data_IF_194476776068
#
_entry.id   IF_194476776068
#
_cell.length_a   1.000
_cell.length_b   1.000
_cell.length_c   1.000
_cell.angle_alpha   90.00
_cell.angle_beta   90.00
_cell.angle_gamma   90.00
#
_symmetry.space_group_name_H-M   'P 1'
#
loop_
_entity.id
_entity.type
_entity.pdbx_description
1 polymer ?
#
# COMPACT_ATOMS: atom_id res chain seq x y z
N UNK A 1 0.12 6.55 0.97
CA UNK A 1 1.38 6.48 2.31
C UNK A 1 0.29 6.59 3.73
N UNK A 2 0.90 6.24 4.81
CA UNK A 2 0.62 6.19 5.89
C UNK A 2 1.32 6.91 6.76
N UNK A 3 0.39 7.69 7.76
CA UNK A 3 1.34 8.62 8.77
C UNK A 3 0.64 8.29 10.10
N UNK A 4 1.37 9.01 10.67
CA UNK A 4 1.55 8.68 12.07
C UNK A 4 1.45 10.35 12.83
N UNK A 5 0.22 10.70 13.35
CA UNK A 5 0.27 12.07 14.02
C UNK A 5 -0.85 11.63 15.45
N UNK A 6 -0.88 13.47 16.35
CA UNK A 6 -1.10 13.01 17.61
C UNK A 6 -1.78 14.22 17.70
N UNK A 7 -3.47 14.48 18.48
CA UNK A 7 -3.57 15.52 18.16
C UNK A 7 -3.93 15.79 20.00
N UNK A 8 -2.73 17.45 20.78
CA UNK A 8 -3.09 17.71 22.16
C UNK A 8 -2.93 15.74 22.99
N UNK A 9 -1.90 14.97 22.74
CA UNK A 9 -1.51 13.88 23.09
C UNK A 9 -2.43 12.66 23.44
N UNK A 10 -3.39 12.91 22.35
CA UNK A 10 -4.67 12.06 22.18
C UNK A 10 -4.62 11.23 20.48
N UNK A 11 -4.06 10.03 20.27
CA UNK A 11 -4.15 9.49 19.04
C UNK A 11 -5.38 9.01 19.02
N UNK A 12 -6.45 9.15 18.91
CA UNK A 12 -7.58 9.35 18.11
C UNK A 12 -7.84 9.84 17.18
N UNK A 13 -7.10 10.20 16.54
CA UNK A 13 -6.89 11.03 14.81
C UNK A 13 -8.50 11.38 14.45
N UNK A 14 -9.76 10.38 14.11
CA UNK A 14 -10.65 10.21 13.55
C UNK A 14 -11.86 11.12 14.69
N UNK A 15 -11.30 10.96 15.81
CA UNK A 15 -12.03 12.02 16.11
C UNK A 15 -12.80 13.79 16.25
N UNK A 16 -10.93 14.06 15.76
CA UNK A 16 -10.49 15.02 15.53
C UNK A 16 -10.35 16.38 14.20
N UNK A 17 -10.40 14.88 13.37
CA UNK A 17 -10.35 15.04 11.88
C UNK A 17 -11.73 14.33 11.28
N UNK A 18 -11.60 15.00 10.15
CA UNK A 18 -12.50 13.98 8.66
C UNK A 18 -11.91 14.37 7.18
N UNK A 19 -11.70 12.86 6.92
CA UNK A 19 -10.80 12.70 5.80
C UNK A 19 -11.98 12.53 4.82
N UNK A 20 -11.70 12.88 3.40
CA UNK A 20 -12.67 12.62 2.47
C UNK A 20 -11.73 12.91 0.91
N UNK A 21 -12.09 11.80 0.22
CA UNK A 21 -11.84 12.30 -1.19
C UNK A 21 -11.65 13.86 -2.07
N UNK A 22 -12.34 14.56 -1.58
CA UNK A 22 -12.74 15.94 -2.14
C UNK A 22 -11.92 16.76 -1.25
N UNK A 23 -12.24 16.71 0.30
CA UNK A 23 -11.42 17.71 1.48
C UNK A 23 -11.51 17.50 2.70
N UNK A 24 -11.09 17.60 3.34
CA UNK A 24 -10.49 17.90 4.69
C UNK A 24 -10.93 18.78 5.81
N UNK A 25 -11.63 18.12 7.18
CA UNK A 25 -12.21 19.02 7.97
C UNK A 25 -11.00 18.86 8.92
N UNK A 26 -10.90 19.73 10.54
CA UNK A 26 -9.94 19.62 11.03
C UNK A 26 -10.01 20.65 12.14
N UNK A 27 -10.55 19.66 13.51
CA UNK A 27 -11.02 20.72 14.37
C UNK A 27 -9.44 21.60 14.77
N UNK A 28 -10.65 22.70 15.37
CA UNK A 28 -9.60 23.68 15.49
C UNK A 28 -8.67 23.48 17.28
N UNK A 29 -8.01 24.27 17.58
CA UNK A 29 -7.56 24.12 18.70
C UNK A 29 -6.49 23.12 19.14
N UNK A 30 -5.82 22.58 17.91
CA UNK A 30 -4.59 21.80 17.54
C UNK A 30 -3.61 22.50 17.78
N UNK A 31 -2.19 21.43 17.70
CA UNK A 31 -0.98 22.11 17.31
C UNK A 31 -0.63 22.15 16.06
N UNK A 32 0.25 22.84 15.76
CA UNK A 32 0.80 23.62 14.12
C UNK A 32 1.58 22.37 13.81
N UNK A 33 2.13 21.63 14.52
CA UNK A 33 2.37 19.97 14.15
C UNK A 33 1.38 19.59 13.60
N UNK A 34 0.41 19.03 14.26
CA UNK A 34 -1.05 18.43 13.67
C UNK A 34 -1.23 19.03 12.50
N UNK A 35 -1.96 20.34 11.90
CA UNK A 35 -1.82 21.00 11.17
C UNK A 35 -0.81 20.69 9.73
N UNK A 36 0.10 21.03 9.94
CA UNK A 36 1.39 21.11 9.39
C UNK A 36 1.18 19.82 8.17
N UNK A 37 1.22 18.31 9.05
CA UNK A 37 1.13 17.35 8.71
C UNK A 37 0.00 17.08 7.76
N UNK A 38 -1.25 17.34 7.85
CA UNK A 38 -2.15 17.39 7.15
C UNK A 38 -1.98 18.43 5.38
N UNK A 39 -1.35 19.60 5.83
CA UNK A 39 -1.04 20.19 5.04
C UNK A 39 0.08 20.02 4.09
N UNK A 40 0.83 19.49 4.21
CA UNK A 40 2.08 18.96 3.49
C UNK A 40 1.76 17.55 2.78
N UNK A 41 0.91 16.61 3.32
CA UNK A 41 -0.03 15.75 2.32
C UNK A 41 -0.98 15.77 1.43
N UNK A 42 -1.86 16.79 1.57
CA UNK A 42 -3.10 17.07 1.32
C UNK A 42 -2.64 18.32 1.01
N UNK A 43 -2.48 19.34 1.06
CA UNK A 43 -2.69 20.79 0.99
C UNK A 43 -3.06 21.08 -0.77
N UNK A 44 -1.77 20.26 -1.45
CA UNK A 44 -1.80 20.88 -2.55
C UNK A 44 -3.20 20.03 -3.76
N UNK A 45 -3.42 18.86 -3.09
CA UNK A 45 -4.88 18.20 -3.79
C UNK A 45 -6.20 18.30 -3.16
N UNK A 46 -6.42 18.88 -1.81
CA UNK A 46 -7.67 19.16 -1.24
C UNK A 46 -7.65 19.92 -0.51
N UNK A 47 -8.63 20.97 -0.27
CA UNK A 47 -8.55 21.93 0.86
C UNK A 47 -8.70 21.10 2.22
N UNK A 48 -7.98 21.75 2.96
CA UNK A 48 -7.64 21.34 4.80
C UNK A 48 -8.39 22.15 5.31
N UNK A 49 -9.66 22.12 6.25
CA UNK A 49 -10.68 23.66 6.39
C UNK A 49 -10.65 23.01 7.98
N UNK A 50 -10.50 24.66 8.08
CA UNK A 50 -9.73 24.52 10.25
C UNK A 50 -11.80 25.08 10.79
N UNK A 51 -12.36 24.14 11.38
CA UNK A 51 -13.29 24.48 11.91
C UNK A 51 -13.67 23.93 13.01
N UNK A 52 -14.86 24.17 13.76
CA UNK A 52 -15.93 23.17 14.74
C UNK A 52 -17.00 23.14 14.24
N UNK A 53 -17.60 22.29 14.71
CA UNK A 53 -19.13 22.02 14.89
C UNK A 53 -19.66 21.97 16.13
N UNK A 54 -20.22 22.69 16.06
CA UNK A 54 -21.56 23.38 17.38
C UNK A 54 -20.53 24.00 18.84
N UNK A 55 -19.64 24.09 18.58
CA UNK A 55 -18.27 25.14 19.28
C UNK A 55 -17.10 23.63 19.67
N UNK A 56 -17.74 22.58 19.34
CA UNK A 56 -17.28 21.59 19.37
C UNK A 56 -15.80 21.41 18.90
N UNK A 57 -14.39 20.52 18.89
CA UNK A 57 -13.48 20.71 18.22
C UNK A 57 -13.65 19.07 17.70
N UNK A 58 -14.37 18.35 18.29
CA UNK A 58 -14.53 16.84 17.83
C UNK A 58 -15.40 16.43 16.47
N UNK A 59 -14.95 16.98 15.64
CA UNK A 59 -15.59 17.32 14.34
C UNK A 59 -15.42 15.83 13.24
N UNK A 60 -14.57 14.77 13.87
CA UNK A 60 -14.74 13.67 13.02
C UNK A 60 -15.98 12.63 13.45
N UNK A 61 -16.32 12.92 14.79
CA UNK A 61 -17.58 12.15 15.27
C UNK A 61 -18.66 12.71 14.83
N UNK A 62 -18.59 14.36 14.97
CA UNK A 62 -20.16 14.77 15.03
C UNK A 62 -20.24 15.40 13.51
N UNK A 63 -19.30 14.94 12.52
CA UNK A 63 -19.90 15.07 10.99
C UNK A 63 -19.50 13.35 10.25
N UNK A 64 -20.02 13.67 8.80
CA UNK A 64 -20.41 12.52 8.13
C UNK A 64 -20.46 12.93 6.48
N UNK A 65 -19.40 12.48 5.63
CA UNK A 65 -19.57 12.95 4.39
C UNK A 65 -18.32 11.89 3.70
N UNK A 66 -18.54 12.13 1.82
CA UNK A 66 -17.88 12.02 1.38
C UNK A 66 -17.32 13.21 0.22
N UNK A 67 -16.95 12.31 -1.05
CA UNK A 67 -16.65 13.76 -2.07
C UNK A 67 -17.93 14.19 -2.67
N UNK A 68 -19.24 13.55 -2.55
CA UNK A 68 -20.23 14.46 -3.14
C UNK A 68 -21.18 15.40 -1.58
N UNK A 69 -21.03 14.91 -0.70
CA UNK A 69 -21.83 15.79 0.06
C UNK A 69 -21.24 15.60 1.72
N UNK A 70 -21.48 16.59 2.68
CA UNK A 70 -21.01 16.66 3.99
C UNK A 70 -22.16 16.40 4.49
N UNK A 71 -22.84 15.88 5.67
CA UNK A 71 -23.70 15.99 6.85
C UNK A 71 -23.21 16.22 8.21
N UNK A 72 -24.35 17.34 8.48
CA UNK A 72 -23.31 18.08 9.87
C UNK A 72 -24.93 18.20 10.97
N UNK A 73 -24.31 17.89 11.93
CA UNK A 73 -25.81 18.04 12.90
C UNK A 73 -26.42 19.57 13.10
N UNK A 74 -27.85 19.14 13.27
CA UNK A 74 -28.60 20.67 13.65
C UNK A 74 -28.30 21.60 15.02
N UNK A 75 -27.42 20.98 16.00
CA UNK A 75 -26.72 21.92 16.28
C UNK A 75 -25.19 22.86 16.06
N UNK A 76 -24.92 22.71 14.50
CA UNK A 76 -24.08 23.22 14.30
C UNK A 76 -24.79 24.94 13.99
N UNK A 77 -23.55 25.66 14.14
CA UNK A 77 -23.89 27.25 14.14
C UNK A 77 -23.79 27.77 13.10
N UNK A 78 -24.66 28.72 12.10
CA UNK A 78 -25.06 29.61 10.89
C UNK A 78 -23.68 29.98 10.44
N UNK A 79 -22.79 30.64 11.11
CA UNK A 79 -21.19 31.00 11.15
C UNK A 79 -20.21 29.76 11.09
N UNK A 80 -20.17 28.77 11.27
CA UNK A 80 -19.31 27.56 11.13
C UNK A 80 -19.99 26.87 9.61
N UNK A 81 -21.52 26.66 9.52
CA UNK A 81 -21.79 26.23 8.47
C UNK A 81 -21.73 27.35 6.57
N UNK A 82 -21.64 28.77 7.23
CA UNK A 82 -20.94 29.20 6.32
C UNK A 82 -19.75 29.41 5.70
N UNK A 83 -18.95 29.60 7.01
CA UNK A 83 -17.53 28.85 6.70
C UNK A 83 -17.12 27.82 5.70
N UNK A 84 -17.63 26.67 6.31
CA UNK A 84 -17.57 25.22 5.89
C UNK A 84 -18.21 25.71 4.55
N UNK A 85 -19.35 26.38 3.94
CA UNK A 85 -19.35 26.14 2.43
C UNK A 85 -18.76 27.27 1.58
N UNK A 86 -18.33 28.13 2.45
CA UNK A 86 -17.31 29.28 1.65
C UNK A 86 -15.65 28.39 1.29
N UNK A 87 -15.80 27.49 2.11
CA UNK A 87 -14.04 26.81 2.15
C UNK A 87 -14.39 25.42 1.10
N UNK A 88 -15.43 25.01 1.10
CA UNK A 88 -15.67 23.34 0.63
C UNK A 88 -15.47 24.10 -0.96
N UNK A 89 -15.49 22.69 -1.72
CA UNK A 89 -15.63 22.98 -3.75
C UNK A 89 -17.21 23.00 -3.51
N UNK A 90 -17.86 23.51 -4.37
CA UNK A 90 -19.18 23.94 -5.18
C UNK A 90 -20.33 22.40 -5.52
N UNK A 91 -19.24 22.02 -5.63
CA UNK A 91 -19.43 20.12 -6.00
C UNK A 91 -20.00 19.43 -4.91
N UNK A 92 -19.85 20.03 -3.28
CA UNK A 92 -20.43 19.07 -2.01
C UNK A 92 -21.51 19.82 -1.43
N UNK A 93 -22.19 19.00 -1.52
CA UNK A 93 -23.56 19.62 -0.79
C UNK A 93 -23.45 19.50 0.61
N UNK A 94 -23.71 20.45 1.57
CA UNK A 94 -23.71 21.04 2.64
C UNK A 94 -24.88 20.68 2.78
N UNK A 95 -25.55 19.77 4.43
CA UNK A 95 -26.86 19.36 4.65
C UNK A 95 -26.84 19.38 6.12
N UNK A 96 -27.58 19.66 7.01
CA UNK A 96 -27.86 19.66 8.80
C UNK A 96 -28.66 18.39 8.68
N UNK A 97 -28.60 17.84 9.78
CA UNK A 97 -29.28 16.51 10.15
C UNK A 97 -29.73 16.87 11.31
N UNK A 98 -31.21 16.34 11.82
CA UNK A 98 -31.98 16.25 13.07
C UNK A 98 -31.37 14.49 13.15
N UNK A 99 -30.68 13.83 14.11
CA UNK A 99 -30.62 12.83 14.79
C UNK A 99 -30.52 12.59 16.06
N UNK A 100 -31.44 12.02 16.71
CA UNK A 100 -31.42 11.52 18.38
C UNK A 100 -30.54 10.69 18.73
N UNK A 101 -29.87 9.55 18.33
CA UNK A 101 -29.96 8.49 18.55
C UNK A 101 -28.57 8.58 19.16
N UNK A 102 -27.05 9.33 18.09
CA UNK A 102 -25.44 9.44 18.60
C UNK A 102 -25.50 10.81 17.43
N UNK A 103 -23.93 11.09 17.47
CA UNK A 103 -23.40 11.69 16.75
C UNK A 103 -23.33 11.10 15.30
N UNK A 104 -23.41 11.96 14.25
CA UNK A 104 -23.63 11.67 12.65
C UNK A 104 -22.49 10.38 12.20
N UNK A 105 -21.43 11.26 13.30
CA UNK A 105 -20.11 10.20 13.13
C UNK A 105 -19.65 8.16 12.99
N UNK A 106 -20.70 8.74 14.31
CA UNK A 106 -20.28 7.27 15.41
C UNK A 106 -22.19 6.25 14.41
N UNK A 107 -22.52 6.63 14.03
CA UNK A 107 -23.97 6.08 13.56
C UNK A 107 -23.80 5.92 12.37
N UNK A 108 -22.91 6.69 11.16
CA UNK A 108 -23.09 6.35 9.67
C UNK A 108 -21.15 6.38 9.14
N UNK A 109 -20.78 5.24 8.85
CA UNK A 109 -19.73 4.96 8.15
C UNK A 109 -19.92 4.49 6.59
N UNK A 110 -19.42 5.81 5.77
CA UNK A 110 -19.40 5.52 4.54
C UNK A 110 -18.11 5.82 3.58
N UNK A 111 -18.14 5.61 2.22
CA UNK A 111 -17.33 5.78 0.89
C UNK A 111 -18.41 6.38 0.16
N UNK A 112 -17.69 6.72 -0.91
CA UNK A 112 -18.36 7.31 -2.10
C UNK A 112 -19.24 6.73 -2.81
N UNK A 113 -19.51 5.39 -2.63
CA UNK A 113 -20.26 3.99 -3.18
C UNK A 113 -21.29 3.82 -2.39
N UNK A 114 -21.08 3.79 -1.31
CA UNK A 114 -21.98 2.70 -0.23
C UNK A 114 -21.83 3.80 1.33
N UNK A 115 -23.47 3.55 1.91
CA UNK A 115 -23.16 4.14 3.30
C UNK A 115 -23.31 2.93 4.52
N UNK A 116 -23.02 2.13 5.03
CA UNK A 116 -23.64 1.80 6.61
C UNK A 116 -23.93 2.72 7.22
N UNK A 117 -25.39 2.21 8.09
CA UNK A 117 -25.59 3.33 8.64
C UNK A 117 -26.48 2.22 9.98
N UNK A 118 -26.97 3.07 11.51
CA UNK A 118 -27.42 2.30 12.52
C UNK A 118 -28.88 1.55 12.02
N UNK A 119 -29.48 0.46 12.36
CA UNK A 119 -30.61 -0.02 11.81
C UNK A 119 -31.87 0.39 12.58
N UNK A 120 -31.95 1.11 13.84
CA UNK A 120 -32.76 1.84 13.82
C UNK A 120 -32.68 3.32 13.45
N UNK A 121 -32.06 3.71 12.23
CA UNK A 121 -32.25 4.64 11.84
C UNK A 121 -33.52 5.19 10.88
N UNK A 122 -34.39 6.55 11.68
CA UNK A 122 -34.95 7.19 11.03
C UNK A 122 -35.16 7.03 8.96
N UNK A 123 -36.03 6.48 8.30
CA UNK A 123 -36.61 6.47 7.05
C UNK A 123 -35.94 7.95 6.27
N UNK A 124 -36.94 9.10 7.26
CA UNK A 124 -36.36 10.54 6.57
C UNK A 124 -35.01 10.88 6.89
N UNK A 125 -33.99 10.45 7.57
CA UNK A 125 -32.89 10.88 8.11
C UNK A 125 -31.72 9.50 6.54
N UNK A 126 -32.13 8.66 6.56
CA UNK A 126 -31.54 7.72 5.37
C UNK A 126 -31.45 8.57 4.06
N UNK A 127 -33.14 8.73 3.66
CA UNK A 127 -33.33 9.59 2.57
C UNK A 127 -32.18 10.77 1.90
N UNK A 128 -32.14 11.18 3.29
CA UNK A 128 -31.44 12.68 3.58
C UNK A 128 -30.24 12.09 2.96
N UNK A 129 -29.69 11.13 4.00
CA UNK A 129 -28.15 10.74 3.81
C UNK A 129 -27.98 9.82 2.11
N UNK A 130 -28.93 9.19 1.61
CA UNK A 130 -28.95 8.81 -0.01
C UNK A 130 -29.08 10.10 -0.75
N UNK A 131 -29.68 10.85 -0.55
CA UNK A 131 -29.79 12.29 -2.03
C UNK A 131 -28.20 13.14 -1.55
N UNK A 132 -27.58 13.43 -0.13
CA UNK A 132 -26.97 14.02 0.19
C UNK A 132 -25.12 13.74 -0.20
N UNK A 133 -25.27 12.66 -0.18
CA UNK A 133 -24.17 11.50 -0.13
C UNK A 133 -23.87 11.05 -1.51
N UNK A 134 -25.43 11.14 -2.32
CA UNK A 134 -25.43 10.10 -3.25
C UNK A 134 -25.00 8.61 -3.36
N UNK A 135 -25.15 8.12 -2.11
CA UNK A 135 -24.69 6.46 -1.97
C UNK A 135 -25.71 5.33 -1.45
N UNK A 136 -25.82 4.12 -2.24
CA UNK A 136 -26.55 3.11 -1.51
C UNK A 136 -26.61 3.18 -0.08
N UNK A 137 -27.89 2.77 0.75
CA UNK A 137 -27.51 2.75 2.27
C UNK A 137 -28.12 1.60 2.64
N UNK A 138 -27.35 1.13 4.03
CA UNK A 138 -27.91 -0.31 4.56
C UNK A 138 -26.96 -0.17 5.19
N UNK A 139 -28.18 -0.68 6.23
CA UNK A 139 -28.49 -0.98 7.65
C UNK A 139 -27.98 -1.85 8.20
N UNK A 140 -26.94 -1.90 8.59
CA UNK A 140 -25.91 -2.79 9.35
C UNK A 140 -25.48 -2.92 10.88
N UNK A 141 -25.20 -4.07 11.13
CA UNK A 141 -24.34 -4.00 11.79
C UNK A 141 -23.16 -4.70 12.29
N UNK A 142 -22.15 -4.53 13.50
CA UNK A 142 -20.36 -4.86 13.10
C UNK A 142 -20.15 -5.09 14.46
N UNK A 143 -19.87 -6.19 14.60
CA UNK A 143 -19.74 -7.67 15.61
C UNK A 143 -20.64 -7.37 16.58
N UNK A 144 -21.96 -7.20 16.51
CA UNK A 144 -23.04 -6.98 17.33
C UNK A 144 -23.20 -5.45 17.74
N UNK A 145 -22.50 -4.37 17.60
CA UNK A 145 -22.59 -3.40 17.58
C UNK A 145 -23.21 -2.40 16.55
N UNK A 146 -24.25 -2.37 17.09
CA UNK A 146 -25.14 -0.56 16.32
C UNK A 146 -24.41 0.35 15.82
N UNK A 147 -22.77 1.37 16.23
CA UNK A 147 -22.42 2.57 15.86
C UNK A 147 -21.49 1.80 15.16
N UNK A 148 -22.08 1.85 13.72
CA UNK A 148 -20.95 1.18 12.43
C UNK A 148 -19.51 2.41 12.57
N UNK A 149 -20.16 3.74 12.43
CA UNK A 149 -18.66 4.48 12.37
C UNK A 149 -17.97 4.59 13.42
N UNK A 150 -18.25 4.15 14.66
CA UNK A 150 -16.69 3.88 15.14
C UNK A 150 -16.29 3.13 15.61
N UNK A 151 -16.69 1.63 14.90
CA UNK A 151 -16.20 0.64 15.15
C UNK A 151 -15.65 -0.26 13.04
N UNK A 152 -15.76 0.91 12.16
CA UNK A 152 -15.71 0.70 10.84
C UNK A 152 -14.98 1.97 10.23
N UNK A 153 -13.92 1.51 9.69
CA UNK A 153 -13.58 3.36 8.46
C UNK A 153 -13.31 2.12 7.44
N UNK A 154 -14.31 2.73 6.51
CA UNK A 154 -14.18 2.91 4.92
C UNK A 154 -13.43 3.62 3.85
N UNK A 155 -13.21 3.09 2.87
CA UNK A 155 -12.74 3.83 1.85
C UNK A 155 -13.10 3.50 0.48
N UNK A 156 -12.82 3.38 -0.78
CA UNK A 156 -13.15 2.79 -2.20
C UNK A 156 -12.37 1.51 -2.36
N UNK A 157 -11.33 1.68 -1.85
CA UNK A 157 -10.10 0.64 -2.07
C UNK A 157 -10.32 -0.70 -0.84
N UNK A 158 -11.07 -0.61 0.25
CA UNK A 158 -11.05 -1.40 1.40
C UNK A 158 -11.79 -1.16 2.38
N UNK A 159 -12.16 -1.76 3.59
CA UNK A 159 -12.40 -1.20 4.97
C UNK A 159 -11.84 -2.16 6.06
N UNK A 160 -12.20 -1.20 7.06
CA UNK A 160 -11.66 -2.01 8.40
C UNK A 160 -13.21 -1.93 9.34
N UNK A 161 -13.33 -2.90 10.27
CA UNK A 161 -13.91 -3.42 11.09
C UNK A 161 -13.54 -3.63 12.58
N UNK A 162 -14.30 -3.79 13.51
CA UNK A 162 -13.71 -4.34 14.71
C UNK A 162 -12.97 -5.80 14.76
N UNK A 163 -11.90 -6.27 16.07
CA UNK A 163 -11.30 -7.21 16.03
C UNK A 163 -12.29 -8.28 15.91
N UNK A 164 -13.26 -8.32 16.49
CA UNK A 164 -14.27 -9.32 17.34
C UNK A 164 -15.26 -9.78 15.91
N UNK A 165 -15.51 -8.98 15.02
CA UNK A 165 -16.20 -9.39 13.93
C UNK A 165 -15.82 -10.64 13.55
N UNK A 166 -17.11 -11.53 13.63
CA UNK A 166 -17.04 -13.11 13.06
C UNK A 166 -16.54 -12.90 11.47
N UNK A 167 -15.71 -14.32 11.00
CA UNK A 167 -14.69 -14.52 9.98
C UNK A 167 -15.71 -14.66 8.59
N UNK A 168 -17.45 -14.79 9.22
CA UNK A 168 -18.24 -14.60 7.71
C UNK A 168 -18.51 -13.13 7.38
N UNK A 169 -18.70 -12.00 8.66
CA UNK A 169 -18.74 -10.83 7.86
C UNK A 169 -17.20 -10.11 7.83
N UNK A 170 -16.13 -10.77 8.48
CA UNK A 170 -14.94 -10.35 8.06
C UNK A 170 -14.09 -10.91 6.85
N UNK A 171 -14.98 -11.53 5.83
CA UNK A 171 -14.76 -11.65 4.42
C UNK A 171 -15.19 -10.65 3.33
N UNK A 172 -15.67 -9.55 3.62
CA UNK A 172 -15.77 -8.26 3.19
C UNK A 172 -14.67 -7.39 4.25
N UNK A 173 -14.11 -6.90 5.21
CA UNK A 173 -13.39 -6.22 5.75
C UNK A 173 -12.51 -6.80 7.20
N UNK A 174 -11.31 -5.86 7.17
CA UNK A 174 -10.03 -6.42 8.07
C UNK A 174 -10.13 -5.19 9.23
N UNK A 175 -9.46 -5.25 10.42
CA UNK A 175 -9.29 -5.12 11.44
C UNK A 175 -9.09 -3.46 11.78
N UNK A 176 -9.89 -2.81 12.68
CA UNK A 176 -9.42 -1.72 13.16
C UNK A 176 -10.05 -0.97 14.48
N UNK A 177 -9.54 0.24 14.94
CA UNK A 177 -9.55 0.66 16.56
C UNK A 177 -10.09 2.55 15.64
N UNK A 178 -10.57 3.29 16.34
CA UNK A 178 -10.79 5.00 16.35
C UNK A 178 -10.13 5.56 16.08
N UNK A 179 -8.37 5.49 16.13
CA UNK A 179 -7.47 6.07 15.47
C UNK A 179 -7.37 6.31 14.38
N UNK A 180 -7.88 5.69 13.49
CA UNK A 180 -7.75 5.74 11.94
C UNK A 180 -8.47 6.57 10.92
N UNK A 181 -8.11 7.52 10.10
CA UNK A 181 -8.83 8.19 9.06
C UNK A 181 -8.14 7.76 7.74
N UNK A 182 -8.86 7.78 6.64
CA UNK A 182 -8.68 7.50 5.22
C UNK A 182 -9.07 7.91 4.35
N UNK A 183 -8.31 7.94 3.12
CA UNK A 183 -9.03 8.37 1.87
C UNK A 183 -8.58 7.42 0.47
N UNK A 184 -8.26 7.47 -0.77
CA UNK A 184 -7.82 6.61 -1.81
C UNK A 184 -6.36 6.33 -1.87
N UNK A 185 -5.53 7.52 -1.28
CA UNK A 185 -3.96 7.87 -1.50
C UNK A 185 -3.42 8.12 0.14
N UNK A 186 -4.01 8.51 0.65
CA UNK A 186 -3.08 9.02 2.42
C UNK A 186 -4.23 8.30 3.61
N UNK A 187 -3.70 7.72 4.29
CA UNK A 187 -4.40 7.65 5.90
C UNK A 187 -2.97 7.97 6.52
N UNK A 188 -4.09 8.50 7.53
CA UNK A 188 -3.65 9.28 9.24
C UNK A 188 -4.03 8.28 10.32
N UNK A 189 -3.12 7.64 11.17
CA UNK A 189 -2.88 6.70 12.51
C UNK A 189 -2.55 7.01 13.58
N UNK A 190 -3.05 7.38 14.62
CA UNK A 190 -2.36 7.62 15.70
C UNK A 190 -1.34 7.16 16.26
N UNK A 191 -0.20 7.86 17.05
CA UNK A 191 1.02 7.75 17.55
C UNK A 191 1.16 6.31 17.87
N UNK A 192 0.38 5.47 18.63
CA UNK A 192 0.52 4.20 19.04
C UNK A 192 0.36 3.19 17.80
N UNK A 193 -0.10 3.73 16.69
CA UNK A 193 -0.05 2.15 15.70
C UNK A 193 1.06 1.77 15.44
N UNK A 194 1.26 0.73 15.89
CA UNK A 194 2.15 -0.34 15.80
C UNK A 194 2.95 -0.60 14.23
N UNK A 195 3.94 -0.59 13.72
CA UNK A 195 4.73 -0.93 12.45
C UNK A 195 3.77 -1.87 11.86
N UNK A 196 3.47 -3.08 11.92
CA UNK A 196 2.72 -3.71 11.63
C UNK A 196 1.08 -3.61 10.97
N UNK A 197 0.66 -2.84 12.41
CA UNK A 197 -0.85 -2.13 11.98
C UNK A 197 -0.61 -1.10 10.59
N UNK A 198 0.70 -0.24 10.67
CA UNK A 198 0.43 0.03 9.28
C UNK A 198 0.71 -0.33 8.10
N UNK A 199 1.68 -1.38 8.28
CA UNK A 199 1.78 -2.15 6.42
C UNK A 199 0.78 -2.89 6.69
N UNK A 200 -0.46 -3.04 7.38
CA UNK A 200 -1.87 -3.91 7.22
C UNK A 200 -2.34 -2.68 6.50
N UNK A 201 -2.56 -1.55 7.28
CA UNK A 201 -3.57 -0.28 6.58
C UNK A 201 -3.37 0.02 5.05
N UNK A 202 -1.63 -0.10 5.29
CA UNK A 202 -1.32 0.13 3.84
C UNK A 202 -1.40 -0.74 2.44
N UNK A 203 -1.53 -2.28 3.06
CA UNK A 203 -1.75 -3.14 2.32
C UNK A 203 -3.38 -3.17 1.86
N UNK A 204 -4.16 -3.01 2.68
CA UNK A 204 -5.84 -3.07 2.72
C UNK A 204 -6.04 -1.94 2.02
N UNK A 205 -5.87 -0.53 2.09
CA UNK A 205 -6.19 0.72 1.35
C UNK A 205 -5.76 1.24 0.02
N UNK A 206 -4.62 -0.06 -0.26
CA UNK A 206 -3.38 0.11 -1.31
C UNK A 206 -2.98 1.68 -1.46
N UNK A 207 -2.38 2.37 -0.50
CA UNK A 207 -2.14 3.34 -0.25
C UNK A 207 -0.67 3.42 -1.27
N UNK A 208 0.32 2.66 -1.33
CA UNK A 208 1.33 2.38 -2.11
C UNK A 208 1.04 2.56 -3.94
N UNK A 209 0.02 2.53 -4.06
CA UNK A 209 -0.44 2.36 -5.62
C UNK A 209 -1.10 3.78 -6.50
N UNK A 210 -0.94 4.69 -5.83
CA UNK A 210 -1.96 6.17 -5.43
C UNK A 210 -0.90 7.03 -5.90
N UNK A 211 0.39 7.04 -5.45
CA UNK A 211 1.55 8.40 -5.67
C UNK A 211 1.94 8.37 -7.76
N UNK A 212 1.61 9.58 -7.74
CA UNK A 212 2.36 9.80 -9.42
C UNK A 212 3.52 9.06 -9.17
N UNK A 213 4.19 7.55 -10.16
CA UNK A 213 5.67 7.46 -9.53
C UNK A 213 6.56 8.20 -10.55
N UNK A 214 7.14 9.56 -9.91
CA UNK A 214 7.62 10.57 -11.15
C UNK A 214 9.13 10.04 -10.39
N UNK A 215 9.25 9.80 -8.93
CA UNK A 215 10.38 9.68 -8.20
C UNK A 215 11.03 8.19 -8.46
N UNK A 216 9.66 7.70 -8.77
CA UNK A 216 10.66 6.12 -9.13
C UNK A 216 10.59 5.97 -10.59
N UNK A 217 10.24 6.57 -11.48
CA UNK A 217 10.56 7.17 -12.99
C UNK A 217 11.83 7.30 -13.14
N UNK A 218 11.91 8.52 -12.95
CA UNK A 218 13.50 9.04 -13.02
C UNK A 218 14.86 8.89 -12.00
N UNK A 219 14.58 7.38 -10.85
CA UNK A 219 15.46 7.21 -10.31
C UNK A 219 15.83 5.86 -11.48
N UNK A 220 14.87 5.16 -12.03
CA UNK A 220 14.95 4.15 -12.82
C UNK A 220 15.42 4.76 -13.94
N UNK A 221 14.92 5.69 -14.55
CA UNK A 221 15.50 6.35 -15.87
C UNK A 221 16.52 6.23 -15.86
N UNK A 222 17.39 6.85 -14.93
CA UNK A 222 19.02 6.81 -14.90
C UNK A 222 19.39 5.51 -14.47
N UNK A 223 19.59 4.18 -13.62
CA UNK A 223 19.56 3.40 -13.72
C UNK A 223 19.44 2.17 -15.19
N UNK A 224 18.33 2.93 -15.88
CA UNK A 224 18.22 1.83 -17.15
C UNK A 224 19.14 2.67 -18.15
N UNK A 225 19.82 4.33 -17.98
CA UNK A 225 20.60 4.82 -18.74
C UNK A 225 21.82 4.40 -18.06
N UNK A 226 22.22 4.00 -17.26
CA UNK A 226 23.42 3.66 -16.89
C UNK A 226 23.69 1.73 -17.67
N UNK A 227 22.58 1.12 -17.58
CA UNK A 227 22.36 -0.23 -17.90
C UNK A 227 22.23 -0.20 -19.68
N UNK A 228 21.93 0.82 -19.92
CA UNK A 228 21.55 0.68 -21.61
C UNK A 228 22.95 0.80 -22.94
N UNK A 229 24.11 1.05 -22.04
CA UNK A 229 25.39 0.98 -22.56
C UNK A 229 25.74 -0.14 -22.33
N UNK A 230 24.85 -1.56 -22.52
CA UNK A 230 25.37 -3.11 -22.89
C UNK A 230 24.22 -3.26 -24.33
N UNK A 231 25.10 -3.28 -24.99
CA UNK A 231 24.67 -3.59 -26.42
C UNK A 231 23.39 -5.00 -26.86
N UNK A 232 23.08 -5.85 -26.16
CA UNK A 232 22.12 -6.20 -25.88
C UNK A 232 20.48 -6.24 -25.73
N UNK A 233 20.44 -5.00 -24.90
CA UNK A 233 19.15 -4.67 -24.43
C UNK A 233 18.31 -4.23 -25.31
N UNK A 234 18.37 -3.87 -26.15
CA UNK A 234 17.95 -3.64 -27.60
C UNK A 234 17.13 -4.27 -28.06
N UNK A 235 17.85 -5.52 -28.26
CA UNK A 235 16.83 -6.81 -28.73
C UNK A 235 15.44 -7.42 -27.68
N UNK A 236 16.11 -7.38 -26.96
CA UNK A 236 14.97 -7.92 -25.90
C UNK A 236 14.33 -7.53 -25.66
N UNK A 237 14.06 -6.47 -25.24
CA UNK A 237 12.84 -4.99 -25.24
C UNK A 237 11.91 -5.69 -26.77
N UNK A 238 12.53 -5.59 -27.76
CA UNK A 238 11.90 -5.59 -28.90
C UNK A 238 11.08 -6.56 -29.22
N UNK A 239 11.38 -8.09 -28.69
CA UNK A 239 11.23 -9.03 -28.40
C UNK A 239 9.98 -9.38 -27.09
N UNK A 240 9.98 -8.66 -26.39
CA UNK A 240 9.20 -9.35 -25.10
C UNK A 240 8.18 -7.57 -24.53
N UNK A 241 7.99 -6.62 -25.17
CA UNK A 241 7.19 -5.52 -25.16
C UNK A 241 6.82 -5.00 -23.63
N UNK A 242 5.98 -6.28 -22.82
CA UNK A 242 5.07 -6.30 -21.56
C UNK A 242 5.78 -6.59 -20.35
N UNK A 243 7.13 -6.81 -20.41
CA UNK A 243 8.36 -7.16 -19.23
C UNK A 243 8.75 -6.20 -18.13
N UNK A 244 7.84 -6.16 -16.88
CA UNK A 244 7.92 -5.18 -16.32
C UNK A 244 8.90 -5.40 -14.58
N UNK A 245 10.14 -6.71 -14.89
CA UNK A 245 10.66 -6.62 -13.42
C UNK A 245 12.41 -7.68 -13.79
N UNK A 246 12.62 -6.96 -13.35
CA UNK A 246 14.15 -7.38 -13.91
C UNK A 246 14.68 -8.64 -13.19
N UNK A 247 14.08 -8.68 -11.99
CA UNK A 247 14.27 -10.33 -11.02
C UNK A 247 13.51 -11.63 -11.80
N UNK A 248 12.78 -11.26 -12.84
CA UNK A 248 12.08 -12.58 -13.39
C UNK A 248 13.38 -12.27 -15.12
N UNK A 249 13.75 -11.48 -15.08
CA UNK A 249 15.03 -11.58 -16.32
C UNK A 249 16.59 -12.58 -15.82
N UNK A 250 16.68 -11.95 -14.46
CA UNK A 250 17.89 -12.59 -14.06
C UNK A 250 17.65 -14.05 -13.64
N UNK A 251 16.55 -14.39 -13.35
CA UNK A 251 15.65 -15.89 -12.94
C UNK A 251 15.67 -16.76 -14.07
N UNK A 252 15.08 -15.92 -15.05
CA UNK A 252 15.27 -16.32 -16.44
C UNK A 252 16.72 -16.64 -17.25
N UNK A 253 17.21 -15.69 -17.10
CA UNK A 253 18.81 -16.13 -17.80
C UNK A 253 19.60 -16.77 -16.62
N UNK A 254 19.60 -17.18 -15.45
CA UNK A 254 19.67 -18.35 -14.61
C UNK A 254 19.56 -19.41 -15.04
N UNK A 255 18.23 -19.69 -15.26
CA UNK A 255 17.55 -21.09 -15.43
C UNK A 255 17.87 -21.12 -16.98
N UNK A 256 18.18 -20.52 -17.92
CA UNK A 256 18.47 -20.58 -19.42
C UNK A 256 20.03 -21.05 -19.14
N UNK A 257 21.06 -20.12 -18.11
CA UNK A 257 22.57 -20.82 -18.60
C UNK A 257 22.36 -22.12 -17.62
N UNK A 258 21.69 -22.27 -16.55
CA UNK A 258 21.58 -23.94 -16.21
C UNK A 258 20.66 -24.79 -17.09
N UNK A 259 20.09 -24.35 -18.16
CA UNK A 259 19.07 -25.21 -19.18
C UNK A 259 20.21 -25.54 -20.30
N UNK A 260 20.84 -24.25 -20.72
CA UNK A 260 22.05 -24.75 -21.78
C UNK A 260 22.86 -25.59 -21.21
N UNK A 261 23.30 -26.00 -19.70
CA UNK A 261 24.03 -26.98 -19.43
C UNK A 261 22.92 -27.86 -19.36
N UNK A 262 22.42 -28.63 -20.27
CA UNK A 262 21.61 -30.10 -20.15
C UNK A 262 22.98 -30.76 -19.66
N UNK A 263 22.80 -30.80 -18.46
CA UNK A 263 23.19 -31.76 -17.11
C UNK A 263 22.09 -32.37 -16.58
N UNK A 264 21.61 -33.31 -16.26
CA UNK A 264 20.70 -34.36 -15.49
C UNK A 264 21.00 -33.61 -14.19
N UNK A 265 20.05 -33.73 -13.23
CA UNK A 265 20.54 -32.97 -11.88
C UNK A 265 20.93 -33.91 -10.76
N UNK A 266 21.55 -35.02 -11.28
CA UNK A 266 22.78 -35.92 -11.00
C UNK A 266 24.15 -35.08 -11.43
N UNK A 267 24.70 -34.59 -12.26
CA UNK A 267 25.99 -33.90 -12.92
C UNK A 267 26.29 -32.99 -12.10
N UNK A 268 24.77 -31.79 -12.20
CA UNK A 268 25.32 -30.51 -11.38
C UNK A 268 25.50 -30.81 -9.58
N UNK A 269 25.71 -32.07 -9.58
CA UNK A 269 26.07 -32.42 -7.96
C UNK A 269 27.26 -32.91 -8.13
N UNK A 270 27.85 -33.75 -8.93
CA UNK A 270 29.23 -33.54 -9.45
C UNK A 270 30.35 -32.23 -9.53
N UNK A 271 29.88 -31.38 -10.41
CA UNK A 271 30.54 -30.03 -10.09
C UNK A 271 30.81 -29.23 -8.50
N UNK A 272 30.14 -29.84 -7.54
CA UNK A 272 29.92 -29.22 -6.30
C UNK A 272 31.17 -30.28 -5.28
N UNK A 273 31.67 -31.13 -6.17
CA UNK A 273 32.26 -32.31 -5.33
C UNK A 273 33.82 -31.99 -5.25
N UNK A 274 34.87 -32.15 -4.15
CA UNK A 274 35.40 -32.25 -3.87
C UNK A 274 36.64 -32.20 -5.36
N UNK A 275 36.28 -33.35 -5.78
CA UNK A 275 37.17 -33.42 -7.29
C UNK A 275 37.00 -32.78 -8.09
N UNK A 276 36.35 -32.05 -8.17
CA UNK A 276 35.83 -30.91 -9.59
C UNK A 276 36.98 -29.87 -8.78
N UNK A 277 36.54 -29.49 -7.68
CA UNK A 277 37.50 -28.23 -7.21
C UNK A 277 39.21 -28.61 -7.22
N UNK A 278 39.56 -29.79 -7.58
CA UNK A 278 40.94 -30.12 -7.62
C UNK A 278 41.22 -29.65 -8.73
N UNK A 279 40.58 -30.95 -9.73
CA UNK A 279 40.78 -30.78 -11.25
C UNK A 279 40.49 -29.78 -12.00
N UNK A 280 40.04 -28.67 -11.56
CA UNK A 280 39.65 -27.11 -11.70
C UNK A 280 40.95 -26.26 -11.20
N UNK A 281 41.72 -26.47 -10.32
CA UNK A 281 42.66 -26.07 -9.87
C UNK A 281 43.82 -26.32 -10.75
N UNK A 282 43.86 -27.67 -11.40
CA UNK A 282 44.82 -28.35 -12.32
C UNK A 282 44.80 -27.87 -13.56
N UNK A 283 43.94 -27.99 -13.85
CA UNK A 283 43.35 -27.51 -15.57
C UNK A 283 43.73 -25.95 -15.41
N UNK A 284 42.96 -24.77 -14.48
CA UNK A 284 42.90 -23.68 -14.31
C UNK A 284 43.40 -23.04 -13.41
N UNK A 285 45.01 -22.98 -13.26
CA UNK A 285 45.40 -22.70 -12.18
C UNK A 285 45.28 -21.27 -12.15
N UNK A 286 45.04 -20.27 -12.96
CA UNK A 286 44.89 -19.11 -13.06
C UNK A 286 43.69 -18.40 -13.08
N UNK A 287 42.77 -19.31 -13.29
CA UNK A 287 41.55 -18.26 -12.85
C UNK A 287 41.06 -18.32 -11.36
N UNK A 288 40.06 -17.50 -11.17
CA UNK A 288 38.99 -17.24 -10.00
C UNK A 288 38.65 -18.55 -9.59
N UNK A 289 38.35 -18.88 -8.51
CA UNK A 289 37.06 -19.89 -8.32
C UNK A 289 35.94 -18.98 -8.44
N UNK A 290 34.70 -20.15 -9.12
CA UNK A 290 33.40 -19.36 -9.26
C UNK A 290 32.88 -18.66 -7.87
N UNK A 291 32.43 -17.73 -8.25
CA UNK A 291 31.59 -16.75 -7.44
C UNK A 291 30.28 -17.33 -6.74
N UNK A 292 29.71 -17.94 -5.56
CA UNK A 292 28.67 -18.26 -5.21
C UNK A 292 27.75 -17.13 -4.92
N UNK A 293 26.64 -17.51 -5.66
CA UNK A 293 25.62 -16.52 -4.88
C UNK A 293 24.72 -16.39 -3.96
N UNK A 294 24.64 -15.18 -3.35
CA UNK A 294 24.46 -15.15 -1.85
C UNK A 294 22.59 -14.75 -2.51
N UNK A 295 21.44 -15.50 -2.20
CA UNK A 295 20.38 -15.80 -2.27
C UNK A 295 19.31 -14.26 -2.56
N UNK A 296 19.92 -13.52 -1.03
CA UNK A 296 19.43 -12.59 -1.00
C UNK A 296 20.19 -10.89 -1.14
N UNK A 297 21.09 -11.41 -2.26
CA UNK A 297 22.21 -10.01 -2.95
C UNK A 297 21.60 -10.34 -4.49
N UNK A 298 21.26 -9.98 -5.08
CA UNK A 298 21.03 -9.76 -6.21
C UNK A 298 22.30 -9.21 -7.38
N UNK A 299 23.19 -8.40 -6.86
CA UNK A 299 24.47 -8.16 -7.18
C UNK A 299 25.27 -9.46 -7.11
N UNK A 300 25.35 -10.45 -6.17
CA UNK A 300 26.01 -11.74 -6.75
C UNK A 300 25.96 -12.47 -7.93
N UNK A 301 24.17 -12.33 -8.14
CA UNK A 301 24.00 -13.05 -9.38
C UNK A 301 24.34 -13.03 -10.44
N UNK A 302 24.51 -11.64 -10.40
CA UNK A 302 24.62 -10.56 -12.02
C UNK A 302 26.38 -10.90 -11.85
N UNK A 303 27.08 -11.11 -10.84
CA UNK A 303 28.65 -11.13 -10.85
C UNK A 303 28.59 -12.84 -11.17
N UNK A 304 28.05 -13.58 -10.89
CA UNK A 304 28.01 -14.88 -11.38
C UNK A 304 27.98 -15.24 -13.24
N UNK A 305 27.22 -14.64 -13.58
CA UNK A 305 26.79 -14.61 -14.58
C UNK A 305 27.12 -13.99 -15.77
N UNK A 306 28.20 -13.20 -15.44
CA UNK A 306 29.39 -12.17 -16.00
C UNK A 306 30.29 -13.53 -15.62
N UNK A 307 30.86 -13.71 -14.71
CA UNK A 307 32.16 -15.08 -14.79
C UNK A 307 31.60 -15.77 -15.68
N UNK A 308 30.64 -16.58 -15.98
CA UNK A 308 30.46 -17.79 -16.63
C UNK A 308 30.07 -17.51 -17.53
N UNK A 309 30.07 -16.24 -18.41
CA UNK A 309 29.79 -15.88 -19.95
C UNK A 309 31.08 -15.58 -20.37
N UNK A 310 32.40 -14.87 -19.44
CA UNK A 310 33.33 -14.45 -19.78
C UNK A 310 34.55 -15.81 -19.81
N UNK A 311 33.75 -16.53 -19.08
CA UNK A 311 34.88 -18.06 -18.67
C UNK A 311 34.56 -19.44 -19.45
N UNK A 312 33.22 -19.43 -20.31
CA UNK A 312 32.32 -20.08 -20.51
C UNK A 312 33.52 -21.15 -21.43
N UNK A 313 33.66 -20.82 -22.69
CA UNK A 313 34.89 -21.49 -23.56
C UNK A 313 36.10 -22.75 -22.42
N UNK A 314 36.73 -22.01 -21.44
CA UNK A 314 37.43 -22.87 -20.65
C UNK A 314 36.92 -23.91 -19.63
N UNK A 315 35.74 -23.59 -19.24
CA UNK A 315 35.08 -23.96 -17.96
C UNK A 315 33.90 -25.48 -19.36
N UNK A 316 33.81 -25.14 -20.06
CA UNK A 316 33.31 -25.90 -20.71
C UNK A 316 33.90 -26.90 -21.23
N UNK A 317 35.41 -26.96 -21.34
CA UNK A 317 36.29 -27.58 -21.75
C UNK A 317 36.89 -28.29 -20.26
N UNK A 318 36.89 -27.86 -19.67
CA UNK A 318 37.48 -28.61 -18.40
C UNK A 318 35.99 -29.52 -18.06
N UNK A 319 35.02 -29.29 -18.24
CA UNK A 319 33.94 -29.99 -17.99
C UNK A 319 33.92 -31.27 -18.63
N UNK A 320 34.50 -31.05 -19.59
CA UNK A 320 33.81 -31.83 -20.82
C UNK A 320 35.66 -32.89 -20.57
N UNK A 321 36.69 -32.57 -20.51
CA UNK A 321 37.59 -33.68 -19.96
C UNK A 321 37.64 -34.13 -18.49
N UNK A 322 36.57 -33.98 -17.33
CA UNK A 322 36.15 -34.34 -16.46
C UNK A 322 35.01 -35.54 -16.71
N UNK A 323 34.60 -35.49 -18.06
CA UNK A 323 33.81 -36.51 -18.23
C UNK A 323 34.29 -38.07 -18.81
N UNK A 324 35.35 -37.58 -19.40
CA UNK A 324 36.43 -38.65 -20.44
C UNK A 324 36.92 -39.58 -18.83
N UNK A 325 37.85 -38.79 -17.55
CA UNK A 325 38.20 -39.18 -17.10
C UNK A 325 37.11 -40.40 -15.87
N UNK A 326 35.82 -40.18 -15.88
CA UNK A 326 35.07 -40.53 -14.96
C UNK A 326 34.36 -41.70 -15.34
N UNK A 327 34.83 -42.26 -16.78
CA UNK A 327 34.01 -43.76 -17.22
C UNK A 327 34.54 -44.83 -16.33
N UNK A 328 36.06 -44.55 -15.44
CA UNK A 328 36.05 -46.00 -14.86
C UNK A 328 35.88 -46.04 -13.61
N UNK A 329 35.17 -45.19 -12.98
CA UNK A 329 34.57 -45.49 -11.39
C UNK A 329 32.70 -45.11 -11.07
N UNK A 330 32.46 -46.85 -11.52
CA UNK A 330 31.33 -46.55 -10.84
C UNK A 330 31.03 -48.12 -10.32
N UNK A 331 31.71 -48.61 -9.13
CA UNK A 331 31.37 -49.12 -8.13
C UNK A 331 30.36 -47.86 -6.47
#
# INVERSE_FOLDING_TARGET
>A
MALRIQFENNNEIGVFAKLTNAYCLVGIGGSENFYSTFESELGEIIPVVHSSLAGCRIIGRMCVGNKNGLLVPNSTFDNELQHIRNALPDSVKVQRVEERLSALGNVIACNDYVALVHPDLDRETEEIIADTLKVEVFRQTIASNVLVGSYCVLSNQGGLVHPNTSIVDQEEFEVVGAGLIVNDWCAFAGMDTTSTELTVIESIFKLNEGAPSNITSEMRASLIESMLHVEGWVTVKTLYPNMLHVTRVAHALDRICKFSLTFSSAEGKKLLSLAWRQHYKEQCANLPLPPEPVTTRWGTWLDAVKFYTEYYITISNAVQTLNEDTQYVIE
#
